data_IF_907928306998
#
_entry.id   IF_907928306998
#
_cell.length_a   1.000
_cell.length_b   1.000
_cell.length_c   1.000
_cell.angle_alpha   90.00
_cell.angle_beta   90.00
_cell.angle_gamma   90.00
#
_symmetry.space_group_name_H-M   'P 1'
#
loop_
_entity.id
_entity.type
_entity.pdbx_description
1 polymer ?
#
# COMPACT_ATOMS: atom_id res chain seq x y z
N UNK A 1 -59.86 59.21 22.37
CA UNK A 1 -58.81 58.92 24.00
C UNK A 1 -57.90 57.93 22.76
N UNK A 2 -56.54 58.01 22.82
CA UNK A 2 -55.46 57.30 21.99
C UNK A 2 -55.98 55.85 22.13
N UNK A 3 -56.28 54.75 20.72
CA UNK A 3 -55.66 53.43 21.49
C UNK A 3 -54.49 53.47 20.70
N UNK A 4 -53.30 52.43 21.84
CA UNK A 4 -51.73 52.41 22.06
C UNK A 4 -51.82 50.72 20.66
N UNK A 5 -51.25 51.11 19.60
CA UNK A 5 -50.98 49.78 19.13
C UNK A 5 -49.47 49.73 19.61
N UNK A 6 -49.03 48.50 20.03
CA UNK A 6 -48.43 47.92 20.24
C UNK A 6 -47.42 47.11 18.91
N UNK A 7 -46.28 47.75 18.65
CA UNK A 7 -45.53 47.36 17.46
C UNK A 7 -45.06 46.58 17.61
N UNK A 8 -45.43 45.24 17.65
CA UNK A 8 -44.27 43.75 18.09
C UNK A 8 -43.78 43.58 16.81
N UNK A 9 -42.30 43.85 16.95
CA UNK A 9 -41.05 43.88 15.72
C UNK A 9 -40.91 42.41 15.82
N UNK A 10 -41.18 41.86 14.94
CA UNK A 10 -40.91 40.45 14.58
C UNK A 10 -39.39 40.60 14.56
N UNK A 11 -38.41 39.81 15.11
CA UNK A 11 -37.37 40.03 14.87
C UNK A 11 -36.62 38.68 13.80
N UNK A 12 -37.02 39.41 12.53
CA UNK A 12 -36.32 38.73 11.82
C UNK A 12 -35.62 37.60 11.68
N UNK A 13 -35.19 36.34 12.16
CA UNK A 13 -34.53 35.13 11.67
C UNK A 13 -33.39 35.40 11.03
N UNK A 14 -31.82 36.33 11.62
CA UNK A 14 -30.56 36.06 11.33
C UNK A 14 -30.28 34.58 11.22
N UNK A 15 -30.81 34.25 9.56
CA UNK A 15 -30.16 32.93 9.31
C UNK A 15 -28.95 32.83 9.20
N UNK A 16 -28.02 32.70 10.47
CA UNK A 16 -26.52 32.25 11.02
C UNK A 16 -26.96 31.12 9.30
N UNK A 17 -25.86 31.35 8.43
CA UNK A 17 -25.39 30.26 7.75
C UNK A 17 -24.29 29.49 8.42
N UNK A 18 -24.69 28.27 8.36
CA UNK A 18 -23.83 27.58 9.19
C UNK A 18 -22.60 27.65 8.90
N UNK A 19 -21.30 28.08 9.53
CA UNK A 19 -19.76 28.42 8.99
C UNK A 19 -18.80 27.17 8.44
N UNK A 20 -19.29 26.74 7.47
CA UNK A 20 -18.39 25.77 6.87
C UNK A 20 -17.30 25.63 6.79
N UNK A 21 -16.82 24.48 7.58
CA UNK A 21 -15.61 24.38 7.20
C UNK A 21 -14.51 24.48 6.00
N UNK A 22 -13.35 25.50 5.81
CA UNK A 22 -13.63 26.34 4.65
C UNK A 22 -11.56 25.30 4.11
N UNK A 23 -11.66 24.29 4.43
CA UNK A 23 -10.70 23.01 4.12
C UNK A 23 -11.55 22.15 3.59
N UNK A 24 -13.30 21.60 3.84
CA UNK A 24 -13.92 21.27 2.95
C UNK A 24 -14.03 21.37 1.06
N UNK A 25 -13.16 22.58 0.81
CA UNK A 25 -13.35 23.17 -0.93
C UNK A 25 -12.18 22.80 -1.16
N UNK A 26 -10.99 21.98 -0.33
CA UNK A 26 -10.18 21.55 -1.02
C UNK A 26 -8.96 22.49 -1.46
N UNK A 27 -8.75 23.52 -1.15
CA UNK A 27 -8.34 25.04 -1.21
C UNK A 27 -7.18 25.01 -1.86
N UNK A 28 -5.83 24.40 -0.83
CA UNK A 28 -4.70 24.13 -1.13
C UNK A 28 -4.27 23.31 -2.41
N UNK A 29 -3.76 23.91 -3.42
CA UNK A 29 -3.23 22.93 -4.74
C UNK A 29 -2.00 22.49 -4.93
N UNK A 30 -1.69 21.86 -5.46
CA UNK A 30 -0.13 21.34 -5.64
C UNK A 30 0.54 20.99 -4.45
N UNK A 31 -0.38 19.75 -3.59
CA UNK A 31 0.25 19.53 -2.07
C UNK A 31 0.07 20.65 -1.11
N UNK A 32 0.04 21.85 -1.32
CA UNK A 32 -0.50 22.40 -0.53
C UNK A 32 -0.85 21.83 1.26
N UNK A 33 -0.79 21.94 2.23
CA UNK A 33 -1.35 21.82 3.79
C UNK A 33 -2.75 23.21 3.69
N UNK A 34 -3.95 22.58 4.03
CA UNK A 34 -4.87 23.41 4.36
C UNK A 34 -4.58 23.17 6.10
N UNK A 35 -4.49 24.76 6.51
CA UNK A 35 -4.66 24.83 8.05
C UNK A 35 -6.00 25.86 8.06
N UNK A 36 -6.87 24.98 9.62
CA UNK A 36 -7.70 25.90 9.91
C UNK A 36 -7.53 26.97 10.89
N UNK A 37 -7.71 28.03 10.62
CA UNK A 37 -7.13 28.96 11.13
C UNK A 37 -8.90 30.22 12.18
N UNK A 38 -9.13 30.10 13.24
CA UNK A 38 -10.43 30.59 13.77
C UNK A 38 -11.39 29.75 12.82
N UNK A 39 -12.83 30.33 13.41
CA UNK A 39 -13.69 30.00 13.21
C UNK A 39 -14.32 29.16 11.08
N UNK A 40 -13.83 30.71 10.76
CA UNK A 40 -14.00 30.65 9.24
C UNK A 40 -13.08 30.87 8.27
N UNK A 41 -11.80 31.03 8.87
CA UNK A 41 -10.59 30.99 8.33
C UNK A 41 -9.72 29.39 7.82
N UNK A 42 -8.77 30.12 6.39
CA UNK A 42 -8.37 29.28 6.55
C UNK A 42 -6.63 29.75 5.81
N UNK A 43 -5.33 28.85 6.21
CA UNK A 43 -4.25 29.34 4.98
C UNK A 43 -3.68 28.11 4.82
N UNK A 44 -3.33 28.30 3.38
CA UNK A 44 -2.59 27.22 3.18
C UNK A 44 -0.87 27.25 3.20
N UNK A 45 -0.13 26.26 3.90
CA UNK A 45 1.22 26.06 3.80
C UNK A 45 1.49 25.55 2.63
N UNK A 46 2.42 26.32 1.92
CA UNK A 46 3.08 26.07 0.19
C UNK A 46 4.30 26.04 0.14
N UNK A 47 5.12 25.60 1.67
CA UNK A 47 6.61 25.53 2.02
C UNK A 47 6.80 24.53 1.27
N UNK A 48 8.11 25.24 0.19
CA UNK A 48 8.86 23.94 -0.64
C UNK A 48 8.09 23.52 -1.69
N UNK A 49 6.66 24.15 -2.09
CA UNK A 49 5.98 22.91 -3.27
C UNK A 49 6.56 23.53 -4.57
N UNK A 50 7.38 25.12 -4.73
CA UNK A 50 7.71 26.21 -5.52
C UNK A 50 6.34 26.57 -6.60
N UNK A 51 5.49 26.72 -5.15
CA UNK A 51 4.16 27.43 -6.09
C UNK A 51 4.15 28.37 -4.34
N UNK A 52 3.17 29.66 -4.45
CA UNK A 52 2.78 31.05 -3.89
C UNK A 52 1.80 31.36 -3.55
N UNK A 53 1.11 32.43 -3.17
CA UNK A 53 -0.28 32.58 -3.11
C UNK A 53 -1.27 32.46 -1.63
N UNK A 54 -2.34 32.37 -1.60
CA UNK A 54 -3.14 32.20 -0.78
C UNK A 54 -3.68 30.35 -1.06
N UNK A 55 -3.71 30.04 -2.24
CA UNK A 55 -3.54 28.58 -2.33
C UNK A 55 -2.96 27.93 -2.78
N UNK A 56 -1.38 28.49 -3.25
CA UNK A 56 -0.38 27.64 -3.66
C UNK A 56 -0.46 27.62 -5.23
N UNK A 57 -0.92 28.24 -5.95
CA UNK A 57 -1.28 28.24 -6.91
C UNK A 57 -0.28 29.17 -7.89
N UNK A 58 0.71 30.11 -7.75
CA UNK A 58 1.23 31.01 -8.30
C UNK A 58 2.41 30.19 -8.67
N UNK A 59 3.01 30.16 -9.86
CA UNK A 59 4.30 28.70 -9.60
C UNK A 59 5.81 29.55 -9.75
N UNK A 60 6.57 29.75 -9.19
CA UNK A 60 8.03 30.19 -9.15
C UNK A 60 8.72 29.92 -10.59
N UNK A 61 9.40 30.84 -11.39
CA UNK A 61 10.07 30.48 -12.46
C UNK A 61 10.46 28.77 -12.86
N UNK A 62 10.99 28.46 -11.92
CA UNK A 62 11.82 26.99 -12.36
C UNK A 62 10.50 26.10 -12.39
N UNK A 63 9.47 26.12 -11.48
CA UNK A 63 8.26 25.52 -11.42
C UNK A 63 7.73 25.63 -12.34
N UNK A 64 7.34 26.76 -13.68
CA UNK A 64 6.45 26.94 -14.40
C UNK A 64 7.65 26.51 -15.87
N UNK A 65 8.94 26.64 -15.34
CA UNK A 65 9.35 26.07 -16.59
C UNK A 65 9.19 24.54 -16.82
N UNK A 66 9.24 24.17 -15.68
CA UNK A 66 9.29 22.26 -15.33
C UNK A 66 7.94 22.46 -15.62
N UNK A 67 6.86 22.43 -15.43
CA UNK A 67 5.53 22.10 -15.31
C UNK A 67 5.45 22.33 -17.45
N UNK A 68 5.41 23.33 -17.72
CA UNK A 68 5.58 23.64 -18.92
C UNK A 68 5.91 23.09 -20.23
N UNK A 69 7.30 22.13 -19.60
CA UNK A 69 8.25 21.22 -20.53
C UNK A 69 7.75 19.84 -19.90
N UNK A 70 7.29 19.59 -19.11
CA UNK A 70 6.81 18.21 -18.87
C UNK A 70 5.94 17.62 -19.71
N UNK A 71 6.49 16.37 -20.71
CA UNK A 71 5.72 15.91 -21.12
C UNK A 71 3.90 15.51 -20.63
N UNK A 72 3.34 15.15 -21.09
CA UNK A 72 1.91 14.12 -20.91
C UNK A 72 2.09 12.97 -20.50
N UNK A 73 1.48 12.49 -19.27
CA UNK A 73 1.72 11.19 -19.03
C UNK A 73 1.56 10.28 -20.53
N UNK A 74 0.22 10.13 -21.06
CA UNK A 74 0.13 9.26 -22.53
C UNK A 74 1.18 9.73 -23.34
N UNK A 75 1.75 10.92 -23.53
CA UNK A 75 2.76 10.68 -24.44
C UNK A 75 4.11 10.19 -23.84
N UNK A 76 4.34 10.34 -22.84
CA UNK A 76 5.48 9.36 -22.29
C UNK A 76 5.55 7.56 -22.13
N UNK A 77 4.01 7.63 -22.35
CA UNK A 77 3.44 6.10 -22.14
C UNK A 77 3.52 5.67 -24.15
N UNK A 78 3.09 6.66 -24.62
CA UNK A 78 3.50 5.87 -26.04
C UNK A 78 4.85 6.08 -26.64
N UNK A 79 6.05 7.00 -26.12
CA UNK A 79 7.34 6.64 -26.20
C UNK A 79 7.91 5.84 -25.63
N UNK A 80 7.37 5.19 -24.43
CA UNK A 80 8.02 3.65 -23.80
C UNK A 80 7.58 2.45 -24.81
N UNK A 81 6.26 2.36 -24.85
CA UNK A 81 5.93 1.65 -25.63
C UNK A 81 6.26 1.26 -27.43
N UNK A 82 6.81 2.50 -27.63
CA UNK A 82 6.73 2.45 -29.31
C UNK A 82 8.28 2.41 -29.69
N UNK A 83 8.56 1.84 -30.97
CA UNK A 83 9.87 2.57 -31.07
C UNK A 83 10.89 0.95 -30.81
N UNK A 84 10.22 -0.10 -30.88
CA UNK A 84 11.22 -1.38 -30.62
C UNK A 84 12.51 -1.24 -30.70
N UNK A 85 13.09 -0.63 -31.74
CA UNK A 85 14.43 -0.81 -31.83
C UNK A 85 15.33 0.31 -31.55
N UNK A 86 14.83 1.68 -31.48
CA UNK A 86 15.39 2.41 -30.55
C UNK A 86 15.62 2.22 -28.99
N UNK A 87 14.55 1.39 -28.37
CA UNK A 87 14.82 1.07 -27.24
C UNK A 87 15.60 -0.25 -26.98
N UNK A 88 15.93 -0.86 -28.13
CA UNK A 88 16.90 -2.32 -28.24
C UNK A 88 18.11 -1.52 -28.05
N UNK A 89 18.43 -0.58 -28.81
CA UNK A 89 19.72 0.09 -28.76
C UNK A 89 19.91 1.25 -27.09
N UNK A 90 19.07 1.24 -26.69
CA UNK A 90 18.67 2.25 -25.18
C UNK A 90 19.37 1.39 -24.63
N UNK A 91 18.88 -0.17 -24.50
CA UNK A 91 18.99 -1.15 -23.35
C UNK A 91 20.37 -1.43 -23.55
N UNK A 92 21.02 -1.87 -24.56
CA UNK A 92 22.15 -1.92 -24.70
C UNK A 92 23.62 -1.01 -24.46
N UNK A 93 22.77 0.01 -23.89
CA UNK A 93 24.00 1.18 -23.30
C UNK A 93 23.47 1.65 -22.22
N UNK A 94 24.35 2.43 -21.67
CA UNK A 94 24.27 3.11 -20.60
C UNK A 94 23.18 3.92 -19.89
N UNK A 95 22.75 4.55 -21.55
CA UNK A 95 21.64 5.18 -21.32
C UNK A 95 20.32 4.98 -20.62
N UNK A 96 20.26 3.21 -20.76
CA UNK A 96 19.17 2.52 -20.17
C UNK A 96 19.13 2.90 -18.77
N UNK A 97 20.68 2.76 -18.14
CA UNK A 97 20.46 3.06 -16.46
C UNK A 97 20.58 4.74 -15.83
N UNK A 98 20.94 5.47 -17.30
CA UNK A 98 20.53 6.71 -16.65
C UNK A 98 19.28 7.66 -16.84
N UNK A 99 18.38 6.82 -18.10
CA UNK A 99 16.91 6.48 -17.85
C UNK A 99 15.94 6.02 -16.56
N UNK A 100 16.54 4.79 -16.11
CA UNK A 100 15.83 4.53 -15.04
C UNK A 100 16.23 4.94 -14.06
N UNK A 101 17.22 5.44 -13.45
CA UNK A 101 17.70 6.60 -12.50
C UNK A 101 16.70 7.35 -12.53
N UNK A 102 16.90 8.21 -13.58
CA UNK A 102 15.44 9.27 -13.91
C UNK A 102 14.09 8.94 -13.30
N UNK A 103 13.50 7.84 -13.83
CA UNK A 103 12.56 7.36 -13.60
C UNK A 103 12.50 6.72 -12.04
N UNK A 104 13.48 6.58 -11.30
CA UNK A 104 13.66 6.32 -9.96
C UNK A 104 13.87 7.31 -9.08
N UNK A 105 14.36 8.10 -9.74
CA UNK A 105 13.94 9.97 -8.60
C UNK A 105 13.11 10.74 -9.26
N UNK A 106 12.11 10.23 -10.36
CA UNK A 106 11.05 10.87 -10.71
C UNK A 106 10.28 11.66 -10.19
N UNK A 107 9.49 12.25 -10.60
CA UNK A 107 7.83 12.63 -9.86
C UNK A 107 7.00 11.67 -9.49
N UNK A 108 6.94 10.53 -9.55
CA UNK A 108 6.21 9.69 -8.84
C UNK A 108 6.87 9.16 -7.68
N UNK A 109 8.11 8.93 -7.84
CA UNK A 109 8.73 8.55 -6.04
C UNK A 109 8.82 9.64 -5.59
N UNK A 110 8.72 11.18 -6.00
CA UNK A 110 9.22 11.94 -5.08
C UNK A 110 7.21 12.66 -4.77
N UNK A 111 6.55 12.12 -4.56
CA UNK A 111 5.28 12.22 -3.89
C UNK A 111 4.92 11.38 -3.44
N UNK A 112 5.68 10.59 -2.93
CA UNK A 112 5.61 9.82 -1.70
C UNK A 112 6.37 10.49 -0.40
N UNK A 113 5.55 10.80 0.74
CA UNK A 113 5.71 11.76 2.15
C UNK A 113 6.26 10.65 2.79
N UNK A 114 7.92 11.55 2.63
CA UNK A 114 8.95 10.83 3.91
C UNK A 114 9.45 11.41 4.66
N UNK A 115 9.10 11.87 6.11
CA UNK A 115 8.59 10.49 6.82
C UNK A 115 6.80 10.40 6.35
N UNK A 116 6.17 9.55 7.02
CA UNK A 116 4.97 9.41 6.75
C UNK A 116 4.18 10.37 7.38
N UNK A 117 3.25 11.26 6.68
CA UNK A 117 2.16 12.46 7.36
C UNK A 117 1.19 11.92 8.42
N UNK A 118 -0.29 10.88 7.50
CA UNK A 118 -1.34 10.96 8.08
C UNK A 118 -1.58 10.18 7.95
N UNK A 119 -2.50 9.67 9.20
CA UNK A 119 -3.49 8.31 9.38
C UNK A 119 -4.63 8.09 9.49
N UNK A 120 -5.60 7.12 9.83
CA UNK A 120 -7.04 7.19 9.83
C UNK A 120 -7.49 8.06 10.93
N UNK A 121 -6.80 8.17 12.20
CA UNK A 121 -7.00 9.09 13.57
C UNK A 121 -6.42 10.45 12.79
N UNK A 122 -5.29 10.55 12.75
CA UNK A 122 -4.75 12.52 12.17
C UNK A 122 -4.63 12.35 11.05
N UNK A 123 -4.98 13.46 11.14
CA UNK A 123 -5.10 14.00 9.75
C UNK A 123 -4.11 15.40 9.65
N UNK A 124 -3.31 15.34 10.92
CA UNK A 124 -2.15 16.49 10.98
C UNK A 124 -0.66 15.34 10.94
N UNK A 125 0.25 16.30 10.61
CA UNK A 125 1.23 15.53 10.77
C UNK A 125 1.78 15.59 12.59
N UNK A 126 1.58 14.56 13.09
CA UNK A 126 1.41 13.64 14.56
C UNK A 126 2.85 12.91 14.75
N UNK A 127 3.29 13.08 16.33
CA UNK A 127 4.38 11.96 16.90
C UNK A 127 3.46 10.44 16.64
N UNK A 128 2.37 10.32 17.11
CA UNK A 128 1.72 9.32 17.23
C UNK A 128 1.87 8.27 15.83
N UNK A 129 0.99 9.17 14.81
CA UNK A 129 1.64 9.38 13.36
C UNK A 129 2.71 8.80 12.59
N UNK A 130 3.57 8.74 13.06
CA UNK A 130 4.98 8.87 12.99
C UNK A 130 5.27 7.36 13.35
N UNK A 131 5.45 7.13 15.23
CA UNK A 131 5.76 6.39 15.55
C UNK A 131 4.95 5.18 15.77
N UNK A 132 3.51 5.07 15.66
CA UNK A 132 2.76 3.96 15.40
C UNK A 132 2.62 3.10 14.35
N UNK A 133 3.52 2.40 13.97
CA UNK A 133 3.52 1.12 13.04
C UNK A 133 2.23 0.74 12.61
N UNK A 134 1.19 0.38 13.42
CA UNK A 134 0.01 -0.20 13.21
C UNK A 134 -0.85 -0.12 12.38
N UNK A 135 -0.56 1.73 11.91
CA UNK A 135 -1.27 2.18 10.95
C UNK A 135 -0.93 2.11 9.73
N UNK A 136 -2.01 2.14 9.07
CA UNK A 136 -1.63 2.32 7.39
C UNK A 136 -1.77 4.23 6.99
N UNK A 137 -0.27 4.59 6.59
CA UNK A 137 -0.11 5.82 6.27
C UNK A 137 -1.21 6.64 5.16
N UNK A 138 -1.43 7.91 5.20
CA UNK A 138 -2.22 8.17 3.75
C UNK A 138 -1.13 9.56 3.80
N UNK A 139 -1.65 9.75 2.29
CA UNK A 139 -0.66 10.48 1.00
C UNK A 139 -2.03 12.07 1.39
N UNK A 140 -3.45 11.99 1.52
CA UNK A 140 -4.27 12.72 1.56
C UNK A 140 -5.22 12.47 2.81
N UNK A 141 -5.40 13.72 3.69
CA UNK A 141 -6.22 13.68 4.72
C UNK A 141 -7.65 13.16 4.48
N UNK A 142 -8.48 13.16 5.88
CA UNK A 142 -9.39 12.45 5.29
C UNK A 142 -10.29 13.42 4.86
N UNK A 143 -11.90 13.47 4.23
CA UNK A 143 -12.54 14.11 4.81
C UNK A 143 -13.07 14.96 5.45
N UNK A 144 -13.27 15.93 5.70
CA UNK A 144 -13.82 16.72 7.19
C UNK A 144 -15.07 16.33 7.60
N UNK A 145 -14.99 16.05 9.03
CA UNK A 145 -16.33 14.95 9.42
C UNK A 145 -17.83 16.64 9.59
N UNK A 146 -17.04 17.58 9.36
CA UNK A 146 -17.81 18.97 9.24
C UNK A 146 -18.43 19.09 8.16
N UNK A 147 -18.19 18.49 7.05
CA UNK A 147 -18.88 19.06 5.49
C UNK A 147 -19.91 18.72 5.05
N UNK A 148 -20.25 19.22 4.19
CA UNK A 148 -21.53 19.62 3.96
C UNK A 148 -21.88 17.95 2.92
N UNK A 149 -20.95 17.57 2.59
CA UNK A 149 -21.29 16.17 1.75
C UNK A 149 -20.66 15.30 1.93
N UNK A 150 -20.62 13.69 2.33
CA UNK A 150 -19.25 12.46 2.27
C UNK A 150 -18.05 13.02 1.77
N UNK A 151 -18.20 13.79 0.44
CA UNK A 151 -16.57 14.15 -0.45
C UNK A 151 -16.35 15.68 -0.26
N UNK A 152 -16.94 16.14 0.96
CA UNK A 152 -16.22 18.12 0.75
C UNK A 152 -17.60 18.17 0.44
N UNK A 153 -17.25 19.39 -0.74
CA UNK A 153 -18.26 20.18 -0.86
C UNK A 153 -19.14 20.01 -2.20
N UNK A 154 -19.18 18.73 -2.78
CA UNK A 154 -19.35 18.65 -3.81
C UNK A 154 -20.47 17.51 -4.02
N UNK A 155 -21.38 17.00 -4.85
CA UNK A 155 -22.32 15.85 -4.89
C UNK A 155 -23.98 15.96 -4.09
N UNK A 156 -23.72 14.55 -3.80
CA UNK A 156 -25.06 14.37 -3.18
C UNK A 156 -24.86 14.04 -1.44
N UNK A 157 -26.18 14.53 -0.95
CA UNK A 157 -25.86 14.46 0.68
C UNK A 157 -25.38 12.72 1.13
N UNK A 158 -26.06 12.17 -0.21
CA UNK A 158 -25.66 10.80 0.27
C UNK A 158 -24.94 9.58 -0.78
N UNK A 159 -23.92 8.89 -0.74
CA UNK A 159 -23.25 8.44 -1.51
C UNK A 159 -24.40 7.33 -2.25
N UNK A 160 -24.21 6.95 -3.48
CA UNK A 160 -24.78 5.82 -4.32
C UNK A 160 -24.49 4.40 -3.26
N UNK A 161 -24.94 3.73 -3.17
CA UNK A 161 -25.18 2.65 -2.42
C UNK A 161 -24.03 1.32 -3.45
N UNK A 162 -23.17 0.89 -2.17
CA UNK A 162 -21.98 0.27 -3.01
C UNK A 162 -22.23 -0.89 -3.85
N UNK A 163 -23.40 -1.76 -3.30
CA UNK A 163 -23.74 -2.84 -3.65
C UNK A 163 -24.34 -2.68 -5.31
N UNK A 164 -25.14 -1.15 -5.46
CA UNK A 164 -25.61 -0.97 -6.60
C UNK A 164 -24.82 -0.59 -7.61
N UNK A 165 -23.82 0.34 -7.00
CA UNK A 165 -22.35 0.39 -7.93
C UNK A 165 -21.63 -0.97 -8.36
N UNK A 166 -21.54 -1.82 -7.37
CA UNK A 166 -20.83 -3.08 -7.77
C UNK A 166 -21.38 -4.06 -9.01
N UNK A 167 -22.81 -4.16 -8.71
CA UNK A 167 -23.78 -4.71 -9.68
C UNK A 167 -23.66 -4.25 -10.77
N UNK A 168 -23.73 -2.71 -10.87
CA UNK A 168 -24.00 -1.90 -12.28
C UNK A 168 -22.91 -1.29 -12.71
N UNK A 169 -21.33 -1.81 -12.26
CA UNK A 169 -20.73 -1.29 -13.29
C UNK A 169 -19.67 -2.63 -12.78
N UNK A 170 -19.17 -3.09 -12.09
CA UNK A 170 -18.22 -4.23 -11.37
C UNK A 170 -18.23 -5.28 -11.61
N UNK A 171 -19.65 -6.15 -11.95
CA UNK A 171 -20.26 -7.53 -12.19
C UNK A 171 -19.65 -7.72 -13.53
N UNK A 172 -18.53 -8.65 -13.59
CA UNK A 172 -18.50 -9.10 -14.78
C UNK A 172 -19.42 -9.92 -15.88
N UNK A 173 -19.71 -9.37 -16.44
CA UNK A 173 -20.98 -9.76 -17.44
C UNK A 173 -20.43 -11.01 -18.56
N UNK A 174 -18.93 -10.74 -19.48
CA UNK A 174 -17.90 -11.45 -20.06
C UNK A 174 -16.91 -11.41 -19.49
N UNK A 175 -16.11 -12.58 -19.70
CA UNK A 175 -14.90 -12.16 -19.43
C UNK A 175 -13.98 -11.14 -20.39
N UNK A 176 -13.06 -10.54 -19.73
CA UNK A 176 -12.29 -9.95 -20.64
C UNK A 176 -11.04 -10.43 -20.18
N UNK A 177 -10.13 -10.55 -21.62
CA UNK A 177 -8.83 -11.06 -21.12
C UNK A 177 -8.08 -9.70 -21.06
N UNK A 178 -6.95 -10.00 -20.38
CA UNK A 178 -6.36 -8.72 -20.23
C UNK A 178 -5.05 -8.58 -22.24
N UNK A 179 -5.18 -7.34 -22.53
CA UNK A 179 -4.53 -7.72 -23.99
C UNK A 179 -3.20 -7.54 -23.70
N UNK A 180 -2.79 -7.47 -22.12
CA UNK A 180 -1.18 -7.15 -21.88
C UNK A 180 -0.79 -8.85 -22.33
N UNK A 181 -1.64 -9.83 -22.16
CA UNK A 181 -1.49 -11.40 -21.93
C UNK A 181 -1.03 -11.76 -20.53
N UNK A 182 -1.14 -10.70 -19.88
CA UNK A 182 -1.13 -11.86 -18.11
C UNK A 182 -1.77 -13.10 -17.95
N UNK A 183 -1.13 -13.66 -17.38
CA UNK A 183 -1.56 -15.22 -17.06
C UNK A 183 -1.74 -15.27 -15.17
N UNK A 184 -2.48 -16.47 -15.34
CA UNK A 184 -2.46 -16.75 -13.50
C UNK A 184 -1.22 -16.71 -12.81
N UNK A 185 -0.07 -17.29 -13.18
CA UNK A 185 0.80 -17.15 -12.76
C UNK A 185 1.45 -15.17 -12.00
N UNK A 186 1.06 -14.72 -13.24
CA UNK A 186 1.26 -13.35 -12.23
C UNK A 186 0.26 -12.97 -11.54
N UNK A 187 -0.71 -13.46 -11.78
CA UNK A 187 -1.95 -13.06 -11.02
C UNK A 187 -1.75 -13.72 -9.05
N UNK A 188 -1.36 -15.01 -9.69
CA UNK A 188 -0.92 -15.25 -8.28
C UNK A 188 0.36 -14.71 -7.36
N UNK A 189 0.87 -14.15 -8.40
CA UNK A 189 2.35 -13.68 -7.29
C UNK A 189 2.28 -12.60 -7.24
N UNK A 190 1.46 -11.53 -8.17
CA UNK A 190 0.46 -10.40 -7.19
C UNK A 190 0.19 -10.82 -5.78
N UNK A 191 -0.89 -11.80 -5.90
CA UNK A 191 -1.67 -12.15 -4.59
C UNK A 191 -0.60 -11.75 -3.58
N UNK A 192 0.43 -12.91 -3.42
CA UNK A 192 1.01 -13.39 -3.15
C UNK A 192 2.13 -12.72 -2.24
N UNK A 193 2.80 -12.06 -3.26
CA UNK A 193 3.68 -10.68 -2.65
C UNK A 193 2.95 -9.65 -1.82
N UNK A 194 1.50 -9.45 -2.32
CA UNK A 194 0.87 -7.96 -2.24
C UNK A 194 0.47 -8.54 -0.36
N UNK A 195 0.40 -9.60 -0.22
CA UNK A 195 0.01 -10.60 1.29
C UNK A 195 1.10 -10.00 2.03
N UNK A 196 2.30 -10.10 1.66
CA UNK A 196 3.43 -9.46 2.74
C UNK A 196 3.05 -8.44 3.33
N UNK A 197 2.77 -7.12 3.25
CA UNK A 197 2.53 -5.85 3.77
C UNK A 197 0.65 -4.96 3.57
N UNK A 198 -0.09 -6.46 2.74
CA UNK A 198 -1.58 -5.80 3.07
C UNK A 198 -2.10 -7.12 3.92
N UNK A 199 -1.92 -6.65 5.21
CA UNK A 199 -2.09 -7.44 6.39
C UNK A 199 -3.62 -6.72 7.42
N UNK A 200 -4.52 -6.36 6.69
CA UNK A 200 -5.32 -5.48 7.59
C UNK A 200 -5.85 -6.03 8.99
N UNK A 201 -5.80 -5.10 10.05
CA UNK A 201 -6.37 -5.67 11.18
C UNK A 201 -7.72 -6.32 11.68
N UNK A 202 -8.54 -7.04 11.09
CA UNK A 202 -9.72 -7.59 11.34
C UNK A 202 -10.41 -7.14 12.88
N UNK A 203 -9.24 -6.95 14.03
CA UNK A 203 -9.65 -6.94 15.33
C UNK A 203 -9.33 -5.06 15.28
N UNK A 204 -8.89 -4.76 14.87
CA UNK A 204 -8.56 -2.82 15.60
C UNK A 204 -9.55 -2.47 13.93
N UNK A 205 -9.69 -2.82 13.32
CA UNK A 205 -10.59 -2.44 12.08
C UNK A 205 -10.06 -1.57 10.57
N UNK A 206 -10.35 -0.98 9.98
CA UNK A 206 -10.05 -0.30 9.00
C UNK A 206 -8.98 0.40 9.59
N UNK A 207 -7.99 0.50 8.51
CA UNK A 207 -6.55 1.83 8.40
C UNK A 207 -5.83 1.19 9.40
N UNK A 208 -6.00 0.39 10.32
CA UNK A 208 -4.99 -1.06 10.72
C UNK A 208 -3.96 -2.24 10.00
N UNK A 209 -2.63 -2.60 10.32
CA UNK A 209 -1.74 -3.13 9.67
C UNK A 209 -1.86 -4.55 11.08
N UNK A 210 -1.30 -5.53 10.48
CA UNK A 210 -0.47 -6.04 11.42
C UNK A 210 1.21 -6.68 10.77
N UNK A 211 0.90 -6.08 9.24
CA UNK A 211 2.29 -6.25 8.70
C UNK A 211 3.33 -4.85 9.25
N UNK A 212 3.80 -5.17 10.18
CA UNK A 212 3.92 -4.10 10.90
C UNK A 212 5.67 -3.15 10.31
N UNK A 213 6.55 -4.36 8.80
CA UNK A 213 7.38 -4.10 8.20
C UNK A 213 7.07 -3.35 7.00
N UNK A 214 5.48 -3.04 6.88
CA UNK A 214 5.65 -1.70 5.81
C UNK A 214 5.77 -2.04 4.34
N UNK A 215 6.63 -3.36 3.61
CA UNK A 215 7.52 -3.79 3.01
C UNK A 215 7.57 -5.29 2.45
N UNK A 216 9.05 -4.78 1.66
CA UNK A 216 9.36 -6.25 1.11
C UNK A 216 10.08 -6.77 2.55
N UNK A 217 9.29 -7.89 3.76
CA UNK A 217 10.02 -8.52 4.60
C UNK A 217 9.91 -10.00 4.87
N UNK A 218 9.70 -10.20 3.65
CA UNK A 218 9.12 -11.74 3.64
C UNK A 218 8.35 -12.47 4.51
N UNK A 219 7.62 -11.44 5.67
CA UNK A 219 7.19 -11.74 6.76
C UNK A 219 5.49 -12.79 6.35
N UNK A 220 5.13 -12.70 5.16
CA UNK A 220 4.11 -13.99 4.48
C UNK A 220 5.07 -15.36 4.44
N UNK A 221 5.90 -15.74 4.14
CA UNK A 221 7.27 -16.77 4.32
C UNK A 221 7.75 -16.80 6.07
N UNK A 222 7.99 -16.16 6.47
CA UNK A 222 8.75 -16.12 7.67
C UNK A 222 7.94 -16.11 8.67
N UNK A 223 6.59 -15.21 8.83
CA UNK A 223 5.62 -14.83 9.76
C UNK A 223 5.88 -13.15 10.36
N UNK A 224 4.30 -12.82 10.87
CA UNK A 224 4.50 -11.76 11.11
C UNK A 224 5.18 -11.00 12.64
N UNK A 225 5.42 -12.01 13.07
CA UNK A 225 6.00 -12.04 14.22
C UNK A 225 7.18 -12.89 14.99
N UNK A 226 7.92 -13.10 15.86
CA UNK A 226 9.36 -13.93 16.04
C UNK A 226 8.48 -14.82 16.40
N UNK A 227 7.30 -15.60 17.30
CA UNK A 227 7.25 -16.40 17.64
C UNK A 227 6.14 -17.36 16.53
N UNK A 228 5.92 -16.52 15.75
CA UNK A 228 5.44 -17.70 14.63
C UNK A 228 6.63 -17.82 13.45
N UNK A 229 7.74 -16.79 13.55
CA UNK A 229 8.85 -17.56 12.78
C UNK A 229 9.57 -18.99 13.48
N UNK A 230 10.05 -18.63 14.99
CA UNK A 230 10.20 -19.81 15.41
C UNK A 230 9.72 -21.45 15.31
N UNK A 231 7.84 -21.04 15.42
CA UNK A 231 7.31 -22.22 15.19
C UNK A 231 7.71 -23.12 13.69
N UNK A 232 7.84 -22.14 12.75
CA UNK A 232 8.39 -22.31 11.53
C UNK A 232 9.83 -22.52 10.97
N UNK A 233 10.59 -22.38 11.79
CA UNK A 233 12.19 -22.80 11.95
C UNK A 233 12.38 -24.08 12.13
N UNK A 234 13.27 -24.83 11.82
CA UNK A 234 14.01 -26.17 11.83
C UNK A 234 14.63 -26.14 12.90
N UNK A 235 15.80 -24.90 13.30
CA UNK A 235 16.81 -24.44 14.13
C UNK A 235 18.01 -25.88 13.96
N UNK A 236 18.27 -26.26 12.50
CA UNK A 236 18.86 -26.57 12.01
C UNK A 236 19.28 -26.52 10.96
N UNK A 237 20.23 -25.75 10.36
CA UNK A 237 21.10 -25.45 9.24
C UNK A 237 20.45 -24.28 8.58
N UNK A 238 19.89 -23.44 9.34
CA UNK A 238 19.08 -22.42 9.06
C UNK A 238 18.01 -22.30 8.82
N UNK A 239 17.46 -23.81 8.27
CA UNK A 239 16.24 -24.31 7.25
C UNK A 239 15.01 -23.68 8.05
N UNK A 240 14.16 -23.70 7.36
CA UNK A 240 12.64 -23.94 7.40
C UNK A 240 11.86 -25.69 7.64
N UNK A 241 11.38 -25.66 8.69
CA UNK A 241 10.48 -27.00 8.63
C UNK A 241 9.80 -27.31 7.36
N UNK A 242 9.52 -28.35 6.88
CA UNK A 242 8.84 -28.74 5.60
C UNK A 242 8.84 -30.71 5.94
N UNK A 243 7.65 -31.05 5.45
CA UNK A 243 7.24 -32.44 4.92
C UNK A 243 7.27 -32.52 3.96
N UNK A 244 7.54 -34.07 3.38
CA UNK A 244 7.72 -34.79 2.30
C UNK A 244 6.60 -35.35 1.84
N UNK A 245 6.11 -35.24 1.10
CA UNK A 245 4.63 -36.09 0.12
C UNK A 245 4.68 -36.41 -1.36
N UNK A 246 4.82 -37.60 -1.65
CA UNK A 246 5.13 -38.01 -2.60
C UNK A 246 6.63 -37.59 -3.62
N UNK A 247 7.77 -38.04 -2.75
CA UNK A 247 8.71 -37.51 -2.50
C UNK A 247 9.19 -35.79 -3.01
N UNK A 248 7.84 -35.40 -2.89
CA UNK A 248 8.35 -33.35 -2.80
C UNK A 248 7.92 -32.76 -1.16
N UNK A 249 8.54 -31.62 -1.61
CA UNK A 249 8.79 -30.99 -0.25
C UNK A 249 7.85 -29.85 -0.50
N UNK A 250 6.89 -29.88 0.82
CA UNK A 250 5.62 -29.21 1.19
C UNK A 250 6.13 -28.02 2.65
N UNK A 251 5.09 -27.48 2.91
CA UNK A 251 5.38 -26.68 4.28
C UNK A 251 4.72 -27.77 4.99
N UNK A 252 5.17 -27.60 6.11
CA UNK A 252 4.98 -28.42 7.48
C UNK A 252 3.41 -28.46 7.86
N UNK A 253 2.97 -29.17 8.63
CA UNK A 253 1.41 -29.13 9.11
C UNK A 253 1.26 -28.70 10.02
N UNK A 254 0.12 -27.72 10.61
CA UNK A 254 -0.06 -27.39 11.53
C UNK A 254 0.19 -28.03 13.08
N UNK A 255 0.00 -29.26 13.06
CA UNK A 255 0.55 -30.35 13.66
C UNK A 255 1.89 -30.28 14.57
N UNK A 256 2.89 -29.95 13.59
CA UNK A 256 4.14 -30.18 13.38
C UNK A 256 5.30 -28.52 13.66
N UNK A 257 4.12 -27.66 13.16
CA UNK A 257 4.54 -25.72 13.63
C UNK A 257 3.40 -25.41 13.83
N UNK A 258 3.10 -25.64 15.01
CA UNK A 258 1.74 -25.28 15.89
C UNK A 258 1.86 -23.41 15.50
N UNK A 259 0.56 -23.02 14.80
CA UNK A 259 0.50 -21.51 14.46
C UNK A 259 -1.19 -21.26 14.38
N UNK A 260 -1.47 -20.32 14.22
CA UNK A 260 -3.17 -20.09 13.67
C UNK A 260 -2.91 -20.23 12.22
N UNK A 261 -3.54 -20.44 11.77
CA UNK A 261 -3.89 -20.31 10.21
C UNK A 261 -5.31 -20.95 10.44
N UNK A 262 -5.99 -20.18 8.93
CA UNK A 262 -7.39 -19.75 8.70
C UNK A 262 -7.94 -20.91 7.91
N UNK A 263 -8.25 -22.05 8.76
CA UNK A 263 -8.83 -23.07 7.70
C UNK A 263 -10.02 -22.86 8.02
N UNK A 264 -10.94 -23.97 7.17
CA UNK A 264 -12.56 -24.19 7.40
C UNK A 264 -12.60 -24.80 8.67
N UNK A 265 -13.96 -24.49 9.68
CA UNK A 265 -14.00 -25.71 11.15
C UNK A 265 -14.07 -27.31 10.86
N UNK A 266 -13.36 -28.33 11.46
CA UNK A 266 -13.25 -29.15 11.30
C UNK A 266 -12.16 -29.89 10.23
N UNK A 267 -11.29 -28.97 9.19
CA UNK A 267 -10.34 -29.38 8.83
C UNK A 267 -9.13 -30.03 9.86
N UNK A 268 -8.46 -31.49 9.83
CA UNK A 268 -7.62 -31.77 10.99
C UNK A 268 -6.20 -31.02 10.76
N UNK A 269 -5.62 -31.02 11.97
CA UNK A 269 -4.66 -29.96 11.88
C UNK A 269 -3.24 -30.66 11.09
N UNK A 270 -3.31 -31.85 10.58
CA UNK A 270 -2.44 -32.91 9.91
C UNK A 270 -2.39 -32.65 8.67
N UNK A 271 -3.48 -32.25 8.54
CA UNK A 271 -3.62 -31.71 7.02
C UNK A 271 -3.69 -30.47 6.64
N UNK A 272 -3.70 -29.97 7.38
CA UNK A 272 -3.00 -27.96 7.64
C UNK A 272 -2.00 -27.60 7.29
N UNK A 273 -1.70 -27.31 5.92
CA UNK A 273 -0.25 -26.74 5.72
C UNK A 273 0.05 -25.14 6.53
N UNK A 274 1.38 -25.17 6.99
CA UNK A 274 0.99 -24.18 7.89
C UNK A 274 2.38 -23.29 7.24
N UNK A 275 2.05 -21.86 6.81
CA UNK A 275 2.61 -20.70 6.42
C UNK A 275 3.09 -19.43 7.16
N UNK A 276 3.97 -18.74 6.92
CA UNK A 276 4.33 -17.36 7.12
C UNK A 276 2.86 -16.65 7.18
N UNK A 277 1.93 -16.68 6.13
CA UNK A 277 0.74 -15.84 6.09
C UNK A 277 -0.73 -16.52 6.34
N UNK A 278 -0.90 -16.45 7.13
CA UNK A 278 -2.68 -17.41 8.23
C UNK A 278 -3.71 -17.74 7.10
N UNK A 279 -3.54 -16.87 5.52
CA UNK A 279 -4.44 -16.98 4.67
C UNK A 279 -4.18 -17.88 3.47
N UNK A 280 -2.79 -17.94 3.10
CA UNK A 280 -2.79 -18.87 1.76
C UNK A 280 -3.32 -20.20 1.64
N UNK A 281 -3.68 -20.31 2.39
CA UNK A 281 -4.53 -21.79 2.17
C UNK A 281 -5.90 -21.58 1.46
N UNK A 282 -6.51 -20.48 1.16
CA UNK A 282 -7.42 -20.18 0.71
C UNK A 282 -7.50 -20.49 -0.81
N UNK A 283 -6.55 -20.15 -1.55
CA UNK A 283 -6.07 -20.30 -3.18
C UNK A 283 -5.34 -21.54 -2.98
N UNK A 284 -5.06 -22.30 -3.75
CA UNK A 284 -3.86 -23.23 -4.00
C UNK A 284 -2.72 -22.44 -4.85
N UNK A 285 -3.53 -21.14 -5.29
CA UNK A 285 -1.96 -20.77 -6.02
C UNK A 285 -1.23 -19.38 -5.39
N UNK A 286 -1.53 -19.75 -4.00
CA UNK A 286 -1.08 -18.92 -3.03
C UNK A 286 0.10 -19.89 -2.12
N UNK A 287 -0.59 -21.39 -2.39
CA UNK A 287 0.19 -22.78 -1.49
C UNK A 287 1.11 -22.93 -2.47
N UNK A 288 1.02 -22.41 -3.66
CA UNK A 288 2.17 -22.95 -4.57
C UNK A 288 3.32 -22.05 -4.80
N UNK A 289 3.19 -20.60 -4.89
CA UNK A 289 4.48 -19.97 -4.54
C UNK A 289 5.29 -19.62 -2.70
N UNK A 290 3.89 -20.40 -1.48
CA UNK A 290 4.46 -20.29 -0.32
C UNK A 290 5.82 -21.56 -0.76
N UNK A 291 4.91 -22.86 -1.08
CA UNK A 291 6.20 -24.43 -1.42
C UNK A 291 7.19 -23.46 -1.87
N UNK A 292 6.96 -22.93 -3.26
CA UNK A 292 8.11 -22.41 -4.04
C UNK A 292 9.34 -21.33 -3.05
N UNK A 293 9.10 -20.63 -2.75
CA UNK A 293 10.07 -20.11 -1.90
C UNK A 293 10.69 -20.47 -0.25
N UNK A 294 9.74 -21.60 0.24
CA UNK A 294 10.36 -22.08 1.33
C UNK A 294 11.57 -23.47 0.76
N UNK A 295 11.38 -23.58 -0.41
CA UNK A 295 12.38 -24.68 -0.99
C UNK A 295 13.19 -23.70 -1.53
N UNK A 296 13.35 -22.79 -2.12
CA UNK A 296 14.30 -21.85 -2.72
C UNK A 296 15.00 -21.95 -1.41
N UNK A 297 14.34 -21.12 0.02
CA UNK A 297 14.78 -20.70 1.15
C UNK A 297 15.67 -22.15 1.78
N UNK A 298 15.43 -23.31 1.81
CA UNK A 298 15.89 -24.27 2.25
C UNK A 298 17.19 -24.49 0.83
N UNK A 299 16.82 -24.06 0.19
CA UNK A 299 18.16 -24.76 -0.96
C UNK A 299 19.02 -23.84 -0.83
N UNK A 300 19.24 -21.78 -0.71
CA UNK A 300 20.27 -21.02 -0.19
C UNK A 300 20.99 -21.52 0.97
N UNK A 301 20.02 -21.98 2.00
CA UNK A 301 20.62 -22.58 3.23
C UNK A 301 22.00 -23.42 3.02
N UNK A 302 21.43 -24.40 2.23
CA UNK A 302 22.31 -25.45 1.48
C UNK A 302 23.43 -25.01 1.44
N UNK A 303 23.25 -24.20 -0.12
CA UNK A 303 24.54 -22.85 -0.03
C UNK A 303 25.47 -22.37 0.45
N UNK A 304 25.29 -21.88 1.27
CA UNK A 304 25.34 -21.27 2.52
C UNK A 304 26.24 -21.64 3.11
N UNK A 305 25.67 -23.15 3.47
CA UNK A 305 26.25 -24.35 4.48
C UNK A 305 27.50 -24.86 3.79
N UNK A 306 27.47 -24.96 2.42
CA UNK A 306 28.50 -25.43 2.00
C UNK A 306 29.84 -24.63 1.49
N UNK A 307 29.12 -23.35 1.24
CA UNK A 307 30.31 -22.56 1.43
C UNK A 307 30.83 -21.83 2.89
N UNK A 308 29.99 -22.25 3.75
CA UNK A 308 30.69 -21.42 5.24
C UNK A 308 30.18 -22.35 6.08
N UNK A 309 31.08 -23.19 6.06
CA UNK A 309 30.80 -24.55 7.32
C UNK A 309 30.68 -24.40 8.87
N UNK A 310 31.38 -23.48 9.34
CA UNK A 310 31.52 -22.47 10.43
C UNK A 310 30.36 -21.94 11.00
N UNK A 311 29.37 -21.58 9.92
CA UNK A 311 28.09 -20.85 10.59
C UNK A 311 26.99 -21.66 11.43
N UNK A 312 26.49 -20.84 12.29
CA UNK A 312 25.79 -21.61 12.77
C UNK A 312 24.10 -21.78 12.62
N UNK A 313 23.41 -21.97 12.66
CA UNK A 313 21.94 -21.84 12.50
C UNK A 313 21.24 -20.52 11.88
N UNK A 314 21.25 -20.00 13.31
CA UNK A 314 20.39 -18.39 13.02
C UNK A 314 21.33 -18.09 11.88
N UNK A 315 22.82 -17.59 11.67
CA UNK A 315 23.10 -17.00 10.98
C UNK A 315 22.99 -17.49 9.08
N UNK A 316 22.75 -18.64 8.85
CA UNK A 316 22.30 -19.16 7.97
C UNK A 316 20.67 -18.60 7.98
N UNK A 317 20.01 -18.39 8.54
CA UNK A 317 18.75 -18.54 8.79
C UNK A 317 18.35 -16.46 8.02
N UNK A 318 18.99 -16.24 8.65
CA UNK A 318 19.08 -14.56 8.39
C UNK A 318 19.83 -14.33 7.19
N UNK A 319 20.86 -14.88 6.55
CA UNK A 319 21.19 -14.40 5.58
C UNK A 319 20.36 -15.16 4.70
N UNK A 320 20.34 -16.27 4.49
CA UNK A 320 19.02 -16.88 3.62
C UNK A 320 18.07 -15.54 3.26
N UNK A 321 17.33 -15.15 4.39
CA UNK A 321 16.48 -14.45 4.35
C UNK A 321 16.67 -13.36 3.71
N UNK A 322 17.86 -12.40 3.97
CA UNK A 322 18.32 -11.13 3.25
C UNK A 322 18.31 -11.48 1.25
N UNK A 323 18.70 -12.55 1.02
CA UNK A 323 19.16 -12.77 0.02
C UNK A 323 17.47 -13.77 -0.64
N UNK A 324 16.68 -13.96 -0.03
CA UNK A 324 15.42 -14.20 -0.52
C UNK A 324 14.41 -12.62 -0.68
N UNK A 325 15.06 -11.61 0.02
CA UNK A 325 14.24 -10.18 -0.28
C UNK A 325 14.75 -9.77 -1.12
N UNK A 326 16.01 -10.00 -1.47
CA UNK A 326 17.08 -9.26 -2.69
C UNK A 326 16.33 -10.28 -4.03
N UNK A 327 16.40 -11.04 -4.01
CA UNK A 327 15.33 -11.89 -5.15
C UNK A 327 13.80 -11.57 -5.05
N UNK A 328 13.08 -11.35 -4.18
CA UNK A 328 12.16 -10.82 -4.33
C UNK A 328 11.59 -9.59 -4.85
N UNK A 329 12.74 -8.68 -4.50
CA UNK A 329 13.08 -7.36 -4.61
C UNK A 329 13.54 -6.97 -6.85
N UNK A 330 13.82 -8.23 -7.27
CA UNK A 330 15.03 -8.48 -8.10
C UNK A 330 13.61 -8.16 -9.13
N UNK A 331 13.98 -7.50 -10.40
CA UNK A 331 13.23 -7.48 -11.62
C UNK A 331 13.52 -8.96 -12.14
N UNK A 332 12.49 -9.80 -12.96
CA UNK A 332 12.76 -10.53 -13.24
C UNK A 332 13.14 -11.48 -15.03
N UNK A 333 15.07 -10.67 -14.28
CA UNK A 333 15.75 -10.42 -15.56
C UNK A 333 15.06 -12.15 -17.04
N UNK A 334 14.79 -11.35 -17.90
CA UNK A 334 14.66 -12.17 -18.86
C UNK A 334 14.90 -11.53 -19.98
#
# INVERSE_FOLDING_TARGET
RRASGLLVISVSDLCFSPTVNPCCYYPCQHQGICVRFDLDRYQCDCTRMGYSGPNCTIPELWTWLRTSLRPSPSFFHFQVTHGRWFWEFVNATFIRDMLMRLVLTGGVFQSYLRPPTHNMAHDCISWESFSNVSYYTRILPSVPQDCPTPIGTKGKKQLPDAEFLSRRFLLRRKFIPDPQGANLMFAFFAQHFTHQFFKTSGKMGPGFTKALGHGVDLSHVYGDNLEHQYHLRLFKDGKLKYQVLNGEMYPPSVEEAPMLMHYPRGVPSQTQMATGQQVFRLLPGLMLYATLWLREHNRVCDLLKAEHSTWGDEQLFQTARLILIGEDSEPATS
#
